data_IF_585708818609
#
_entry.id   IF_585708818609
#
_cell.length_a   1.000
_cell.length_b   1.000
_cell.length_c   1.000
_cell.angle_alpha   90.00
_cell.angle_beta   90.00
_cell.angle_gamma   90.00
#
_symmetry.space_group_name_H-M   'P 1'
#
loop_
_entity.id
_entity.type
_entity.pdbx_description
1 polymer ?
#
# COMPACT_ATOMS: atom_id res chain seq x y z
N UNK A 1 -43.07 -5.74 17.57
CA UNK A 1 -42.25 -5.94 16.85
C UNK A 1 -41.43 -4.91 16.70
N UNK A 2 -40.34 -4.97 17.79
CA UNK A 2 -39.31 -3.58 17.81
C UNK A 2 -37.90 -3.39 16.60
N UNK A 3 -37.42 -2.81 15.87
CA UNK A 3 -36.75 -3.05 15.53
C UNK A 3 -35.27 -2.76 16.49
N UNK A 4 -34.66 -3.92 16.31
CA UNK A 4 -32.98 -3.84 16.57
C UNK A 4 -32.63 -3.11 16.15
N UNK A 5 -32.07 -1.90 16.83
CA UNK A 5 -31.10 -0.96 16.38
C UNK A 5 -29.69 -1.86 16.56
N UNK A 6 -28.62 -2.38 16.01
CA UNK A 6 -27.23 -3.13 16.48
C UNK A 6 -26.61 -1.73 16.89
N UNK A 7 -25.58 -1.21 17.82
CA UNK A 7 -24.81 -0.90 17.97
C UNK A 7 -23.88 -0.86 16.65
N UNK A 8 -23.68 0.45 15.89
CA UNK A 8 -22.33 0.56 14.94
C UNK A 8 -21.13 0.08 15.82
N UNK A 9 -20.53 -0.30 16.22
CA UNK A 9 -19.21 -0.39 16.16
C UNK A 9 -18.30 0.90 15.42
N UNK A 10 -18.70 1.54 16.26
CA UNK A 10 -17.40 2.90 15.95
C UNK A 10 -16.41 2.42 16.25
N UNK A 11 -15.40 1.77 15.19
CA UNK A 11 -14.19 0.79 15.52
C UNK A 11 -13.23 2.48 15.37
N UNK A 12 -12.45 2.40 15.75
CA UNK A 12 -11.18 3.81 16.33
C UNK A 12 -11.38 3.99 14.47
N UNK A 13 -11.22 5.35 13.85
CA UNK A 13 -10.79 5.15 12.83
C UNK A 13 -9.38 5.89 12.55
N UNK A 14 -8.45 5.27 11.80
CA UNK A 14 -7.10 5.53 12.21
C UNK A 14 -6.51 6.62 10.49
N UNK A 15 -6.04 7.83 10.76
CA UNK A 15 -5.66 8.70 9.89
C UNK A 15 -4.43 8.03 9.56
N UNK A 16 -4.01 8.16 7.77
CA UNK A 16 -2.88 8.57 7.78
C UNK A 16 -2.31 9.22 5.97
N UNK A 17 -1.10 9.82 6.03
CA UNK A 17 -0.58 10.38 5.17
C UNK A 17 0.56 10.25 4.55
N UNK A 18 1.19 10.10 3.60
CA UNK A 18 2.60 9.97 2.86
C UNK A 18 2.91 10.37 1.82
N UNK A 19 4.53 10.68 1.69
CA UNK A 19 5.16 10.85 0.59
C UNK A 19 6.45 10.17 0.75
N UNK A 20 6.45 9.45 -0.66
CA UNK A 20 7.66 8.55 -0.36
C UNK A 20 8.09 7.65 -2.22
N UNK A 21 9.04 7.23 -2.08
CA UNK A 21 9.57 6.87 -3.18
C UNK A 21 9.84 5.27 -2.60
N UNK A 22 9.69 3.85 -3.65
CA UNK A 22 9.98 2.37 -3.75
C UNK A 22 11.03 1.96 -4.88
N UNK A 23 12.00 1.50 -4.22
CA UNK A 23 12.62 -0.16 -5.01
C UNK A 23 13.43 -0.61 -4.72
N UNK A 24 14.21 -1.12 -5.15
CA UNK A 24 14.98 -2.61 -4.71
C UNK A 24 14.97 -3.73 -5.37
N UNK A 25 13.54 -3.89 -5.83
CA UNK A 25 13.95 -5.29 -7.03
C UNK A 25 14.47 -4.81 -7.88
N UNK A 26 14.77 -6.34 -9.16
CA UNK A 26 15.56 -5.79 -10.03
C UNK A 26 15.24 -5.14 -11.09
N UNK A 27 13.92 -4.62 -11.08
CA UNK A 27 13.44 -3.38 -12.20
C UNK A 27 12.79 -2.49 -11.52
N UNK A 28 12.50 -1.00 -11.81
CA UNK A 28 11.44 -0.20 -11.48
C UNK A 28 11.97 0.42 -9.98
N UNK A 29 11.14 1.67 -10.68
CA UNK A 29 11.58 2.66 -9.13
C UNK A 29 10.03 3.75 -9.39
N UNK A 30 9.14 3.66 -8.15
CA UNK A 30 8.09 4.10 -7.71
C UNK A 30 7.82 5.47 -7.13
N UNK A 31 7.32 6.55 -7.25
CA UNK A 31 6.97 7.60 -6.19
C UNK A 31 5.29 7.51 -5.90
N UNK A 32 5.42 7.84 -4.74
CA UNK A 32 3.73 7.79 -4.35
C UNK A 32 3.54 8.62 -3.22
N UNK A 33 2.21 9.60 -3.58
CA UNK A 33 2.03 10.55 -2.78
C UNK A 33 0.75 9.79 -2.23
N UNK A 34 0.02 10.14 -1.09
CA UNK A 34 -1.64 10.02 -0.89
C UNK A 34 -2.06 9.92 0.77
N UNK A 35 -2.90 9.06 1.27
CA UNK A 35 -3.29 9.21 2.54
C UNK A 35 -4.62 8.62 2.54
N UNK A 36 -5.34 9.01 3.79
CA UNK A 36 -6.52 8.23 4.27
C UNK A 36 -7.07 8.22 5.58
N UNK A 37 -8.30 7.09 5.08
CA UNK A 37 -8.62 6.74 6.80
C UNK A 37 -9.40 5.54 6.68
N UNK A 38 -8.91 4.62 7.43
CA UNK A 38 -9.17 3.33 7.69
C UNK A 38 -9.42 2.56 9.59
N UNK A 39 -10.20 1.48 9.44
CA UNK A 39 -10.60 1.02 10.37
C UNK A 39 -9.76 -0.52 10.24
N UNK A 40 -8.68 -0.26 11.50
CA UNK A 40 -7.61 -1.65 11.42
C UNK A 40 -8.84 -2.92 11.80
N UNK A 41 -9.60 -2.74 12.82
CA UNK A 41 -10.27 -3.84 12.61
C UNK A 41 -11.55 -4.50 12.10
N UNK A 42 -11.66 -3.99 11.11
CA UNK A 42 -12.24 -4.25 9.66
C UNK A 42 -11.09 -5.09 8.45
N UNK A 43 -9.69 -5.28 8.78
CA UNK A 43 -8.84 -5.80 8.01
C UNK A 43 -9.27 -7.35 7.67
N UNK A 44 -9.86 -7.34 6.27
CA UNK A 44 -9.22 -8.82 5.85
C UNK A 44 -8.18 -9.50 4.89
N UNK A 45 -7.75 -10.43 4.72
CA UNK A 45 -7.25 -10.85 3.73
C UNK A 45 -7.81 -12.01 2.79
N UNK A 46 -8.76 -12.22 3.15
CA UNK A 46 -10.18 -12.48 1.91
C UNK A 46 -10.67 -11.77 0.98
N UNK A 47 -10.62 -12.13 -0.36
CA UNK A 47 -10.67 -10.89 -0.90
C UNK A 47 -11.53 -11.34 -2.42
N UNK A 48 -12.80 -10.96 -2.46
CA UNK A 48 -13.60 -9.44 -1.92
C UNK A 48 -13.54 -9.80 -0.63
N UNK A 49 -13.48 -8.30 0.50
CA UNK A 49 -14.17 -8.46 1.26
C UNK A 49 -14.38 -6.90 1.87
N UNK A 50 -15.66 -6.82 2.24
CA UNK A 50 -16.01 -5.38 2.06
C UNK A 50 -15.06 -4.99 3.50
N UNK A 51 -14.41 -3.82 3.40
CA UNK A 51 -13.29 -3.39 4.27
C UNK A 51 -13.40 -1.61 4.50
N UNK A 52 -13.15 -1.16 5.96
CA UNK A 52 -13.75 0.56 6.05
C UNK A 52 -11.81 0.74 5.73
N UNK A 53 -11.89 1.35 4.28
CA UNK A 53 -10.93 1.54 4.27
C UNK A 53 -11.26 3.28 3.08
N UNK A 54 -10.53 4.59 2.99
CA UNK A 54 -10.95 5.19 2.29
C UNK A 54 -9.41 6.15 1.52
N UNK A 55 -8.51 5.74 0.90
CA UNK A 55 -7.36 6.01 0.76
C UNK A 55 -6.71 6.25 -0.94
N UNK A 56 -6.30 7.59 -1.12
CA UNK A 56 -5.67 7.35 -2.63
C UNK A 56 -4.77 8.45 -2.72
N UNK A 57 -4.36 8.72 -3.45
CA UNK A 57 -3.33 9.35 -4.46
C UNK A 57 -2.92 9.19 -5.51
N UNK A 58 -1.17 10.18 -5.40
CA UNK A 58 -0.46 10.01 -6.79
C UNK A 58 0.43 9.55 -6.99
N UNK A 59 0.37 8.40 -7.93
CA UNK A 59 1.05 7.30 -8.32
C UNK A 59 2.26 7.70 -9.72
N UNK A 60 3.19 7.34 -9.61
CA UNK A 60 4.60 7.82 -11.12
C UNK A 60 5.73 6.53 -10.85
N UNK A 61 5.36 5.82 -11.77
CA UNK A 61 6.86 5.10 -12.30
C UNK A 61 8.02 5.90 -12.65
N UNK A 62 9.02 5.94 -11.65
CA UNK A 62 10.36 6.74 -12.23
C UNK A 62 11.24 5.89 -12.78
N UNK A 63 11.87 4.29 -13.10
CA UNK A 63 11.99 3.63 -13.66
C UNK A 63 10.81 2.55 -14.40
N UNK A 64 10.98 1.86 -15.27
CA UNK A 64 10.24 0.87 -16.30
C UNK A 64 10.21 0.07 -14.84
N UNK A 65 9.07 -0.72 -14.70
CA UNK A 65 8.99 -1.78 -13.77
C UNK A 65 8.36 -3.09 -14.81
N UNK A 66 9.31 -3.91 -14.65
CA UNK A 66 9.21 -5.16 -15.72
C UNK A 66 8.71 -7.07 -14.69
N UNK A 67 8.69 -6.20 -13.41
CA UNK A 67 7.99 -7.53 -12.95
C UNK A 67 6.59 -7.40 -11.84
N UNK A 68 6.68 -8.38 -11.38
CA UNK A 68 5.24 -8.40 -10.65
C UNK A 68 4.08 -7.94 -11.05
N UNK A 69 2.65 -7.40 -10.28
CA UNK A 69 1.80 -6.51 -10.74
C UNK A 69 1.89 -5.46 -11.33
N UNK A 70 2.80 -4.71 -11.46
CA UNK A 70 3.21 -3.21 -11.77
C UNK A 70 3.84 -3.37 -13.32
N UNK A 71 4.24 -4.89 -13.56
CA UNK A 71 4.83 -5.11 -14.92
C UNK A 71 4.06 -4.40 -16.14
N UNK A 72 4.96 -3.57 -16.78
CA UNK A 72 4.44 -2.52 -18.22
C UNK A 72 4.37 -1.40 -17.70
N UNK A 73 4.51 -0.68 -16.62
CA UNK A 73 4.60 0.66 -16.45
C UNK A 73 6.42 0.94 -16.33
N UNK A 74 5.94 1.79 -17.54
CA UNK A 74 7.10 2.38 -18.32
C UNK A 74 7.46 4.02 -17.16
N UNK A 75 8.84 4.17 -17.54
CA UNK A 75 9.22 5.58 -16.85
C UNK A 75 8.92 6.75 -17.34
N UNK A 76 7.91 7.47 -16.39
CA UNK A 76 7.35 8.50 -16.34
C UNK A 76 5.76 8.36 -16.37
N UNK A 77 5.18 6.90 -16.37
CA UNK A 77 3.90 6.61 -16.89
C UNK A 77 3.23 6.65 -14.72
N UNK A 78 2.16 6.52 -15.08
CA UNK A 78 1.06 6.70 -13.81
C UNK A 78 0.98 8.25 -13.22
N UNK A 79 -0.64 8.26 -12.93
CA UNK A 79 -1.11 9.06 -12.20
C UNK A 79 -1.48 9.40 -11.18
N UNK A 80 -2.02 8.02 -10.72
CA UNK A 80 -3.03 8.02 -9.54
C UNK A 80 -3.16 6.72 -8.81
N UNK A 81 -3.24 6.59 -7.87
CA UNK A 81 -3.75 5.41 -6.84
C UNK A 81 -5.16 5.27 -6.16
N UNK A 82 -6.16 4.07 -6.18
CA UNK A 82 -6.82 4.28 -5.03
C UNK A 82 -7.03 2.63 -4.62
N UNK A 83 -7.61 2.86 -3.19
CA UNK A 83 -7.78 1.41 -2.11
C UNK A 83 -8.78 0.86 -3.04
N UNK A 84 -8.27 -0.99 -2.78
CA UNK A 84 -9.32 -1.79 -3.21
C UNK A 84 -9.97 -2.75 -1.80
N UNK A 85 -8.85 -2.40 -0.68
CA UNK A 85 -9.26 -3.11 0.27
C UNK A 85 -8.30 -2.96 1.26
N UNK A 86 -8.62 -2.74 2.76
CA UNK A 86 -7.56 -3.09 3.86
C UNK A 86 -6.97 -4.76 4.23
N UNK A 87 -6.05 -4.87 4.09
CA UNK A 87 -5.43 -6.29 4.19
C UNK A 87 -5.13 -6.42 5.55
N UNK A 88 -5.21 -7.56 6.13
CA UNK A 88 -5.09 -7.75 7.71
C UNK A 88 -3.66 -8.05 7.87
N UNK A 89 -2.84 -8.83 6.76
CA UNK A 89 -1.34 -8.99 6.96
C UNK A 89 -0.79 -8.84 5.51
N UNK A 90 0.79 -8.58 4.74
CA UNK A 90 1.25 -9.22 3.41
C UNK A 90 2.20 -9.61 3.93
N UNK A 91 2.67 -11.11 3.48
CA UNK A 91 4.06 -10.98 3.03
C UNK A 91 5.08 -9.88 2.78
N UNK A 92 6.33 -9.71 2.54
CA UNK A 92 6.80 -8.64 1.59
C UNK A 92 8.50 -8.75 1.56
N UNK A 93 9.32 -8.47 0.96
CA UNK A 93 10.76 -8.36 0.53
C UNK A 93 11.06 -7.07 -0.05
N UNK A 94 11.88 -5.94 0.45
CA UNK A 94 12.30 -4.92 0.13
C UNK A 94 13.39 -4.70 -1.30
N UNK A 95 13.81 -6.30 -1.46
CA UNK A 95 14.79 -6.73 -2.41
C UNK A 95 14.30 -7.67 -4.06
N UNK A 96 13.19 -8.36 -3.60
CA UNK A 96 13.36 -9.20 -4.36
C UNK A 96 14.17 -10.58 -3.94
N UNK A 97 15.16 -10.57 -3.50
CA UNK A 97 16.56 -11.54 -3.47
C UNK A 97 15.77 -12.83 -2.78
N UNK A 98 16.11 -14.01 -3.50
CA UNK A 98 16.00 -15.50 -2.99
C UNK A 98 16.65 -15.46 -1.49
N UNK A 99 17.78 -15.09 -1.79
CA UNK A 99 18.54 -15.03 -0.07
C UNK A 99 17.89 -13.84 1.16
N UNK A 100 17.03 -13.05 0.57
CA UNK A 100 16.67 -12.19 1.36
C UNK A 100 15.45 -13.17 2.20
N UNK A 101 15.25 -12.70 3.31
CA UNK A 101 14.38 -13.64 4.22
C UNK A 101 13.06 -12.94 4.22
N UNK A 102 11.68 -13.78 4.16
CA UNK A 102 10.49 -13.02 3.98
C UNK A 102 9.96 -12.32 5.15
N UNK A 103 9.04 -11.35 5.31
CA UNK A 103 8.86 -10.77 6.39
C UNK A 103 7.69 -10.50 6.31
N UNK A 104 6.49 -10.38 7.36
CA UNK A 104 5.25 -10.21 7.49
C UNK A 104 4.90 -8.85 8.10
N UNK A 105 4.17 -7.71 7.46
CA UNK A 105 3.64 -6.62 7.62
C UNK A 105 2.03 -7.15 8.07
N UNK A 106 1.61 -6.43 9.43
CA UNK A 106 -0.01 -6.34 9.61
C UNK A 106 -0.47 -5.07 10.03
N UNK A 107 -1.78 -4.64 9.39
CA UNK A 107 -2.46 -3.48 9.58
C UNK A 107 -2.41 -3.21 11.20
N UNK A 108 -2.42 -2.25 11.27
CA UNK A 108 -2.74 -1.35 12.98
C UNK A 108 -2.93 -0.31 12.69
N UNK A 109 -2.22 0.17 14.27
CA UNK A 109 -2.44 1.73 14.10
C UNK A 109 -1.68 2.55 13.59
N UNK A 110 -0.28 2.08 13.48
CA UNK A 110 1.21 2.70 13.08
C UNK A 110 1.84 2.03 11.77
N UNK A 111 1.00 0.97 10.52
CA UNK A 111 0.88 0.29 9.84
C UNK A 111 0.07 0.26 9.07
N UNK A 112 -0.42 0.48 7.79
CA UNK A 112 -1.61 -0.30 6.73
C UNK A 112 -1.36 -0.36 5.69
N UNK A 113 -1.82 -1.61 5.06
CA UNK A 113 -1.76 -2.80 4.48
C UNK A 113 -3.02 -2.78 3.81
N UNK A 114 -2.83 -2.09 1.83
CA UNK A 114 -3.46 -2.39 1.29
C UNK A 114 -3.29 -3.13 -0.24
N UNK A 115 -4.36 -3.30 -0.45
CA UNK A 115 -4.77 -3.97 -2.08
C UNK A 115 -5.10 -2.56 -2.73
N UNK A 116 -4.67 -2.05 -3.63
CA UNK A 116 -4.19 -0.96 -4.59
C UNK A 116 -4.67 -1.35 -5.74
N UNK A 117 -5.25 -0.35 -6.73
CA UNK A 117 -5.70 -0.07 -8.25
C UNK A 117 -4.18 1.06 -8.92
N UNK A 118 -3.77 1.04 -9.40
CA UNK A 118 -2.99 2.02 -10.02
C UNK A 118 -3.19 2.13 -11.56
N UNK A 119 -2.93 3.78 -11.50
CA UNK A 119 -3.86 4.27 -13.08
C UNK A 119 -2.62 4.85 -14.08
N UNK A 120 -2.30 4.46 -15.23
CA UNK A 120 -1.62 4.95 -16.21
C UNK A 120 -2.31 6.30 -16.65
N UNK A 121 -1.66 6.94 -17.11
CA UNK A 121 -1.76 8.68 -18.38
C UNK A 121 -2.36 7.41 -19.46
N UNK A 122 -4.33 8.34 -19.53
CA UNK A 122 -4.68 7.70 -21.02
C UNK A 122 -5.12 6.70 -20.66
N UNK A 123 -5.54 5.76 -19.60
CA UNK A 123 -6.13 4.36 -19.37
C UNK A 123 -7.57 4.96 -18.85
N UNK A 124 -7.73 6.15 -18.06
CA UNK A 124 -8.88 6.72 -17.84
C UNK A 124 -9.45 6.46 -16.66
N UNK A 125 -10.29 5.56 -16.18
CA UNK A 125 -10.95 4.93 -15.13
C UNK A 125 -10.81 3.43 -14.93
N UNK A 126 -10.39 2.37 -16.03
CA UNK A 126 -9.86 1.48 -16.27
C UNK A 126 -8.54 1.48 -15.04
N UNK A 127 -8.87 0.21 -14.18
CA UNK A 127 -7.87 0.19 -13.99
C UNK A 127 -6.22 -0.45 -14.17
N UNK A 128 -5.18 0.10 -14.33
CA UNK A 128 -3.88 -0.43 -15.34
C UNK A 128 -3.29 -1.44 -14.28
N UNK A 129 -3.24 -1.98 -12.90
CA UNK A 129 -2.93 -2.89 -12.48
C UNK A 129 -3.55 -2.40 -11.19
N UNK A 130 -3.14 -3.94 -10.42
CA UNK A 130 -3.64 -3.96 -8.68
C UNK A 130 -2.58 -4.54 -7.98
N UNK A 131 -2.37 -4.40 -7.38
CA UNK A 131 -0.69 -4.43 -6.36
C UNK A 131 -1.30 -4.35 -5.06
N UNK A 132 -0.25 -4.53 -4.18
CA UNK A 132 -0.48 -4.47 -2.63
C UNK A 132 0.57 -3.30 -2.21
N UNK A 133 0.35 -2.68 -1.15
CA UNK A 133 1.54 -1.45 -0.81
C UNK A 133 1.23 -1.57 0.64
N UNK A 134 2.15 -0.82 1.56
CA UNK A 134 2.14 -0.72 2.68
C UNK A 134 2.59 0.59 3.11
N UNK A 135 2.29 1.16 3.92
CA UNK A 135 2.92 2.29 4.20
C UNK A 135 2.96 2.51 5.71
N UNK A 136 4.04 2.72 6.76
CA UNK A 136 4.21 2.59 8.43
C UNK A 136 4.74 3.92 8.85
N UNK A 137 4.43 3.90 9.97
CA UNK A 137 5.29 4.97 10.51
C UNK A 137 6.71 4.97 10.98
N UNK A 138 7.06 3.50 10.98
CA UNK A 138 8.56 2.92 11.60
C UNK A 138 9.24 2.26 10.43
N UNK A 139 10.26 1.85 10.68
CA UNK A 139 11.08 0.98 9.33
C UNK A 139 10.56 -0.65 9.50
N UNK A 140 10.46 -0.89 8.79
CA UNK A 140 9.95 -2.16 8.14
C UNK A 140 11.20 -3.43 8.08
N UNK A 141 12.02 -2.63 7.60
CA UNK A 141 12.97 -3.56 7.68
C UNK A 141 14.82 -2.91 8.45
N UNK A 142 14.80 -3.02 9.87
CA UNK A 142 15.93 -2.45 10.21
C UNK A 142 17.42 -3.06 10.27
N UNK A 143 17.42 -4.12 9.52
CA UNK A 143 18.29 -4.77 8.81
C UNK A 143 19.00 -4.03 7.71
N UNK A 144 18.01 -4.11 6.71
CA UNK A 144 18.74 -2.69 5.83
C UNK A 144 19.20 -1.17 5.78
N UNK A 145 20.04 -0.91 5.24
CA UNK A 145 20.42 0.52 5.90
C UNK A 145 19.50 1.23 4.93
N UNK A 146 19.13 1.72 5.52
CA UNK A 146 18.13 3.37 5.39
C UNK A 146 16.66 3.37 6.46
N UNK A 147 15.86 3.91 5.91
CA UNK A 147 14.43 3.16 6.22
C UNK A 147 13.64 3.02 5.04
N UNK A 148 12.77 1.84 5.72
CA UNK A 148 11.65 1.18 4.44
C UNK A 148 10.56 1.18 5.44
N UNK A 149 9.81 1.93 4.96
CA UNK A 149 8.58 2.54 5.71
C UNK A 149 7.58 2.97 4.57
N UNK A 150 7.78 2.71 3.12
CA UNK A 150 6.72 2.75 2.48
C UNK A 150 7.33 1.33 1.45
N UNK A 151 6.36 0.49 1.14
CA UNK A 151 6.62 -0.96 0.20
C UNK A 151 5.80 -1.10 -1.05
N UNK A 152 5.92 -1.52 -2.06
CA UNK A 152 4.90 -1.45 -3.07
C UNK A 152 5.44 -3.12 -3.71
N UNK A 153 4.31 -3.81 -4.22
CA UNK A 153 4.73 -5.17 -4.81
C UNK A 153 5.47 -5.28 -5.60
N UNK A 154 6.42 -6.31 -5.50
CA UNK A 154 6.99 -6.12 -7.14
C UNK A 154 8.27 -5.36 -7.15
N UNK A 155 7.73 -3.96 -6.67
CA UNK A 155 9.21 -2.72 -6.65
C UNK A 155 10.09 -2.84 -5.62
N UNK A 156 9.04 -3.01 -4.40
CA UNK A 156 10.29 -2.93 -3.50
C UNK A 156 9.84 -1.69 -2.04
N UNK A 157 11.07 -1.61 -1.40
CA UNK A 157 10.87 -0.55 -0.62
C UNK A 157 11.73 0.76 0.10
N UNK A 158 10.90 1.45 0.29
CA UNK A 158 11.89 2.81 0.26
C UNK A 158 11.70 3.58 1.25
N UNK A 159 12.04 5.28 1.53
CA UNK A 159 11.94 5.82 2.42
C UNK A 159 10.38 6.64 1.84
N UNK A 160 10.17 6.92 2.99
CA UNK A 160 8.66 8.08 3.28
C UNK A 160 8.36 8.91 3.97
N UNK A 161 8.10 9.97 4.22
CA UNK A 161 7.99 11.00 4.76
C UNK A 161 6.48 10.71 5.30
N UNK A 162 5.84 10.12 6.69
CA UNK A 162 4.52 9.02 7.19
C UNK A 162 4.19 9.58 8.36
N UNK A 163 2.88 9.95 8.63
CA UNK A 163 2.15 10.83 9.18
C UNK A 163 0.97 9.83 9.64
N UNK A 164 0.45 9.24 11.10
CA UNK A 164 -0.74 8.37 11.88
C UNK A 164 -1.09 9.55 12.51
N UNK A 165 -2.90 9.34 12.27
CA UNK A 165 -3.23 10.09 13.44
C UNK A 165 -4.29 8.73 14.05
N UNK A 166 -4.77 9.01 15.55
CA UNK A 166 -5.22 7.93 16.06
C UNK A 166 -6.79 8.97 16.75
#
# INVERSE_FOLDING_TARGET
MQPSFSPGNSGARDGFGFNGSASGFPTGAVTLTGGGVYDPATASNTVPTETFVHSGGGFRCTAAVSQGPLSGCAEGEGVRWDTVQLLASTPFKCTGATTEAGKTATTGDHVVVLLADFYRAGDGIDESFTAKMIVSETDLDPVLPGVQNLWVEGVGCGPAVAHFSH
#
